data_IF_824860133315
#
_entry.id   IF_824860133315
#
_cell.length_a   1.000
_cell.length_b   1.000
_cell.length_c   1.000
_cell.angle_alpha   90.00
_cell.angle_beta   90.00
_cell.angle_gamma   90.00
#
_symmetry.space_group_name_H-M   'P 1'
#
loop_
_entity.id
_entity.type
_entity.pdbx_description
1 polymer ?
#
# COMPACT_ATOMS: atom_id res chain seq x y z
N UNK A 1 -94.60 31.23 25.22
CA UNK A 1 -93.12 31.52 26.00
C UNK A 1 -92.86 30.00 26.08
N UNK A 2 -93.73 29.37 26.17
CA UNK A 2 -93.44 27.44 25.90
C UNK A 2 -92.64 26.69 25.34
N UNK A 3 -92.22 27.16 23.97
CA UNK A 3 -91.66 26.57 22.47
C UNK A 3 -89.94 26.73 22.94
N UNK A 4 -89.85 28.14 23.40
CA UNK A 4 -88.60 28.13 23.14
C UNK A 4 -87.85 27.80 24.34
N UNK A 5 -88.56 27.32 25.75
CA UNK A 5 -87.67 26.46 27.13
C UNK A 5 -87.32 25.44 26.54
N UNK A 6 -87.98 24.60 25.76
CA UNK A 6 -87.89 22.95 25.16
C UNK A 6 -86.58 23.08 24.48
N UNK A 7 -86.26 24.14 23.67
CA UNK A 7 -85.13 24.33 22.91
C UNK A 7 -83.83 24.26 23.39
N UNK A 8 -84.17 25.39 24.29
CA UNK A 8 -82.79 25.42 25.18
C UNK A 8 -82.29 24.35 26.08
N UNK A 9 -83.22 23.47 26.42
CA UNK A 9 -83.19 21.71 27.30
C UNK A 9 -82.14 21.21 26.49
N UNK A 10 -83.09 20.99 25.03
CA UNK A 10 -82.32 19.67 24.54
C UNK A 10 -81.13 20.37 23.63
N UNK A 11 -80.51 21.38 23.86
CA UNK A 11 -79.12 21.70 23.63
C UNK A 11 -78.02 21.78 25.02
N UNK A 12 -78.62 21.46 25.89
CA UNK A 12 -78.28 21.42 27.35
C UNK A 12 -77.61 19.83 27.57
N UNK A 13 -78.40 19.00 27.05
CA UNK A 13 -78.12 17.66 26.72
C UNK A 13 -77.18 17.14 26.21
N UNK A 14 -77.18 18.01 24.68
CA UNK A 14 -76.03 17.09 24.04
C UNK A 14 -74.67 17.87 24.40
N UNK A 15 -74.27 19.09 25.18
CA UNK A 15 -72.65 19.05 25.61
C UNK A 15 -72.31 18.19 26.83
N UNK A 16 -72.43 16.90 27.20
CA UNK A 16 -71.74 16.26 27.84
C UNK A 16 -71.18 14.44 26.85
N UNK A 17 -71.29 15.04 26.19
CA UNK A 17 -70.65 13.64 25.42
C UNK A 17 -69.13 14.22 25.04
N UNK A 18 -68.37 14.38 26.58
CA UNK A 18 -67.03 14.50 26.59
C UNK A 18 -66.35 13.37 25.93
N UNK A 19 -65.88 12.65 24.51
CA UNK A 19 -65.35 11.80 24.50
C UNK A 19 -64.28 11.66 25.58
N UNK A 20 -63.48 10.73 26.64
CA UNK A 20 -62.60 10.58 26.57
C UNK A 20 -61.85 9.67 25.79
N UNK A 21 -61.21 10.18 24.87
CA UNK A 21 -60.19 9.24 23.90
C UNK A 21 -59.18 8.41 24.44
N UNK A 22 -59.38 7.43 24.94
CA UNK A 22 -58.56 6.31 25.49
C UNK A 22 -57.62 6.53 24.39
N UNK A 23 -56.37 7.31 24.41
CA UNK A 23 -54.73 6.37 23.59
C UNK A 23 -54.87 5.20 23.84
N UNK A 24 -55.67 4.29 22.31
CA UNK A 24 -55.22 2.91 22.37
C UNK A 24 -53.67 3.10 22.02
N UNK A 25 -52.84 2.76 22.85
CA UNK A 25 -51.79 2.26 22.19
C UNK A 25 -51.64 1.60 21.06
N UNK A 26 -51.05 1.71 20.01
CA UNK A 26 -51.39 1.44 18.91
C UNK A 26 -50.35 -0.09 19.24
N UNK A 27 -50.67 -1.08 19.65
CA UNK A 27 -50.26 -2.83 19.44
C UNK A 27 -50.29 -2.70 17.71
N UNK A 28 -48.65 -2.65 17.57
CA UNK A 28 -48.12 -3.15 16.38
C UNK A 28 -48.46 -4.94 16.51
N UNK A 29 -49.48 -4.60 15.31
CA UNK A 29 -50.12 -6.54 14.95
C UNK A 29 -48.87 -6.96 14.42
N UNK A 30 -47.70 -6.77 13.50
CA UNK A 30 -46.83 -7.37 12.91
C UNK A 30 -45.60 -7.89 13.83
N UNK A 31 -45.80 -9.29 14.17
CA UNK A 31 -44.49 -9.92 15.23
C UNK A 31 -43.37 -9.27 14.18
N UNK A 32 -42.46 -8.35 15.13
CA UNK A 32 -40.94 -7.92 14.88
C UNK A 32 -39.84 -8.52 15.02
N UNK A 33 -38.69 -8.91 14.39
CA UNK A 33 -37.98 -9.68 14.28
C UNK A 33 -36.85 -9.20 15.34
N UNK A 34 -36.26 -9.89 16.19
CA UNK A 34 -35.30 -9.56 17.24
C UNK A 34 -34.23 -10.96 16.97
N UNK A 35 -33.17 -10.21 17.60
CA UNK A 35 -31.92 -11.12 17.77
C UNK A 35 -31.31 -10.98 18.90
N UNK A 36 -29.88 -11.81 19.01
CA UNK A 36 -29.50 -11.05 20.35
C UNK A 36 -27.57 -10.91 19.45
N UNK A 37 -26.72 -9.93 19.81
CA UNK A 37 -25.73 -9.90 19.97
C UNK A 37 -24.62 -11.20 19.83
N UNK A 38 -23.76 -11.67 18.79
CA UNK A 38 -22.89 -12.69 19.45
C UNK A 38 -21.58 -12.39 19.06
N UNK A 39 -21.06 -13.23 20.64
CA UNK A 39 -19.50 -12.80 20.13
C UNK A 39 -18.39 -14.07 19.75
N UNK A 40 -17.83 -13.61 19.09
CA UNK A 40 -17.12 -14.63 18.04
C UNK A 40 -15.45 -13.92 17.67
N UNK A 41 -14.69 -14.85 17.25
CA UNK A 41 -13.47 -14.24 16.92
C UNK A 41 -14.01 -14.23 15.11
N UNK A 42 -13.64 -12.99 14.78
CA UNK A 42 -13.69 -13.22 13.02
C UNK A 42 -12.28 -12.09 13.09
N UNK A 43 -12.13 -11.69 11.71
CA UNK A 43 -11.45 -11.19 11.00
C UNK A 43 -11.54 -9.94 10.21
N UNK A 44 -11.24 -9.11 10.52
CA UNK A 44 -11.45 -7.02 9.78
C UNK A 44 -10.03 -7.96 8.58
N UNK A 45 -10.88 -6.74 7.77
CA UNK A 45 -10.26 -7.01 6.05
C UNK A 45 -10.40 -5.62 6.39
N UNK A 46 -8.48 -4.51 6.14
CA UNK A 46 -8.31 -3.75 6.09
C UNK A 46 -7.66 -3.51 4.79
N UNK A 47 -8.21 -2.29 3.73
CA UNK A 47 -7.50 -2.02 2.93
C UNK A 47 -6.59 -1.31 2.71
N UNK A 48 -5.87 -0.61 1.61
CA UNK A 48 -4.56 0.56 1.78
C UNK A 48 -4.52 0.45 0.42
N UNK A 49 -4.62 1.38 -0.05
CA UNK A 49 -3.95 2.09 -1.21
C UNK A 49 -2.79 2.09 -1.79
N UNK A 50 -2.04 1.03 -2.56
CA UNK A 50 -0.75 0.56 -2.41
C UNK A 50 0.17 1.40 -3.55
N UNK A 51 1.37 1.53 -3.93
CA UNK A 51 2.35 1.93 -5.13
C UNK A 51 3.41 0.71 -4.81
N UNK A 52 3.14 -0.16 -6.34
CA UNK A 52 4.08 -1.33 -6.49
C UNK A 52 5.51 -0.91 -7.62
N UNK A 53 6.69 -0.70 -6.40
CA UNK A 53 8.19 -0.31 -7.58
C UNK A 53 8.66 -1.55 -7.55
N UNK A 54 9.65 -1.85 -8.40
CA UNK A 54 10.47 -2.89 -8.59
C UNK A 54 11.73 -2.83 -7.60
N UNK A 55 12.02 -3.88 -6.95
CA UNK A 55 13.13 -4.08 -6.26
C UNK A 55 14.44 -3.39 -6.76
N UNK A 56 14.60 -3.08 -7.78
CA UNK A 56 15.88 -2.11 -8.42
C UNK A 56 15.34 -1.88 -9.35
N UNK A 57 15.41 -0.21 -9.79
CA UNK A 57 15.02 0.61 -10.72
C UNK A 57 16.09 1.70 -10.88
N UNK A 58 16.41 1.94 -11.94
CA UNK A 58 17.46 2.62 -12.19
C UNK A 58 17.78 3.20 -13.25
N UNK A 59 18.59 4.74 -13.38
CA UNK A 59 18.32 5.15 -14.86
C UNK A 59 19.98 4.73 -15.34
N UNK A 60 20.47 4.41 -16.65
CA UNK A 60 20.92 4.26 -17.54
C UNK A 60 21.57 5.38 -18.06
N UNK A 61 22.59 6.26 -17.49
CA UNK A 61 23.33 7.08 -18.18
C UNK A 61 24.37 7.54 -18.63
N UNK A 62 24.69 8.12 -20.01
CA UNK A 62 25.96 8.10 -20.31
C UNK A 62 26.88 8.53 -19.55
N UNK A 63 27.99 7.63 -19.25
CA UNK A 63 29.93 7.94 -18.28
C UNK A 63 30.64 8.72 -18.93
N UNK A 64 30.55 8.79 -20.28
CA UNK A 64 31.32 9.74 -21.28
C UNK A 64 30.77 10.29 -22.32
N UNK A 65 31.39 11.41 -22.99
CA UNK A 65 30.36 12.32 -24.17
C UNK A 65 30.87 11.42 -25.32
N UNK A 66 30.00 11.27 -26.56
CA UNK A 66 29.97 11.34 -27.58
C UNK A 66 29.20 10.56 -28.87
N UNK A 67 29.15 9.87 -29.75
CA UNK A 67 27.90 9.67 -30.77
C UNK A 67 28.13 8.15 -30.29
N UNK A 68 26.70 7.79 -30.02
CA UNK A 68 25.85 6.58 -29.51
C UNK A 68 26.31 5.74 -31.08
N UNK A 69 27.23 5.01 -31.52
CA UNK A 69 27.81 4.08 -32.31
C UNK A 69 26.49 3.32 -32.55
N UNK A 70 26.27 2.68 -31.30
CA UNK A 70 25.83 1.46 -31.55
C UNK A 70 24.42 0.84 -30.35
N UNK A 71 23.56 0.29 -30.56
CA UNK A 71 22.84 -0.26 -29.44
C UNK A 71 22.21 -1.95 -29.94
N UNK A 72 22.60 -2.41 -28.40
CA UNK A 72 22.63 -3.85 -29.27
C UNK A 72 21.26 -4.11 -28.32
N UNK A 73 20.29 -4.37 -27.70
CA UNK A 73 19.28 -3.76 -27.28
C UNK A 73 17.66 -3.76 -27.72
N UNK A 74 16.70 -4.38 -27.21
CA UNK A 74 15.84 -3.66 -27.99
C UNK A 74 14.64 -3.07 -26.43
N UNK A 75 13.80 -1.87 -26.66
CA UNK A 75 13.10 -1.55 -26.10
C UNK A 75 11.87 -2.91 -25.24
N UNK A 76 11.81 -2.91 -23.92
CA UNK A 76 11.09 -4.19 -23.33
C UNK A 76 11.98 -5.46 -23.19
N UNK A 77 13.06 -5.52 -24.17
CA UNK A 77 14.26 -6.68 -23.78
C UNK A 77 14.30 -6.92 -22.26
N UNK A 78 14.36 -8.30 -21.93
CA UNK A 78 15.11 -8.47 -20.93
C UNK A 78 16.82 -8.57 -21.15
N UNK A 79 17.21 -8.17 -20.48
CA UNK A 79 18.85 -8.04 -20.30
C UNK A 79 19.39 -8.70 -18.78
N UNK A 80 20.88 -9.17 -19.05
CA UNK A 80 21.33 -10.12 -18.24
C UNK A 80 22.10 -9.27 -17.65
N UNK A 81 23.06 -9.20 -16.44
CA UNK A 81 24.21 -8.73 -15.83
C UNK A 81 25.55 -8.49 -16.11
N UNK A 82 25.96 -7.67 -16.73
CA UNK A 82 27.05 -7.15 -17.77
C UNK A 82 26.93 -7.29 -19.08
N UNK A 83 25.88 -7.66 -19.85
CA UNK A 83 25.54 -7.62 -20.88
C UNK A 83 25.79 -5.84 -21.09
N UNK A 84 26.22 -6.10 -22.73
CA UNK A 84 26.58 -4.88 -23.22
C UNK A 84 25.23 -4.86 -23.93
N UNK A 85 24.80 -3.01 -23.71
CA UNK A 85 23.56 -2.28 -23.60
C UNK A 85 23.74 -1.21 -25.00
N UNK A 86 25.03 -0.22 -25.12
CA UNK A 86 24.68 0.92 -25.99
C UNK A 86 26.64 0.72 -25.65
N UNK A 87 27.09 1.33 -27.27
CA UNK A 87 28.37 2.00 -27.21
C UNK A 87 28.06 3.38 -27.71
N UNK A 88 29.06 3.95 -26.85
CA UNK A 88 29.66 5.51 -27.44
C UNK A 88 30.82 4.73 -28.47
N UNK A 89 31.07 5.68 -29.28
CA UNK A 89 32.14 6.06 -30.55
C UNK A 89 33.45 6.14 -29.98
N UNK A 90 33.94 4.84 -29.69
CA UNK A 90 35.35 4.74 -28.35
C UNK A 90 36.72 5.48 -29.12
N UNK A 91 37.05 6.06 -30.25
CA UNK A 91 38.29 6.05 -31.25
C UNK A 91 38.88 6.77 -30.03
N UNK A 92 38.15 7.80 -29.94
CA UNK A 92 39.20 9.15 -29.52
C UNK A 92 39.67 8.19 -28.38
N UNK A 93 38.69 7.60 -27.17
CA UNK A 93 39.33 7.02 -25.89
C UNK A 93 40.04 6.10 -26.18
N UNK A 94 40.12 4.90 -27.21
CA UNK A 94 41.59 4.46 -28.29
C UNK A 94 42.62 5.26 -28.25
N UNK A 95 42.74 5.90 -28.89
CA UNK A 95 43.71 7.35 -29.20
C UNK A 95 44.43 7.51 -27.81
N UNK A 96 43.22 8.08 -27.00
CA UNK A 96 44.03 8.53 -26.10
C UNK A 96 45.01 7.41 -24.67
N UNK A 97 44.40 6.47 -25.01
CA UNK A 97 44.92 5.00 -24.22
C UNK A 97 45.72 4.59 -25.24
N UNK A 98 46.43 4.63 -26.19
CA UNK A 98 47.79 4.18 -26.97
C UNK A 98 48.46 5.90 -27.19
N UNK A 99 47.69 6.46 -26.90
CA UNK A 99 49.25 7.85 -26.00
C UNK A 99 49.35 7.97 -24.96
N UNK A 100 48.90 6.90 -23.88
CA UNK A 100 49.41 6.91 -22.64
C UNK A 100 50.21 5.94 -21.95
N UNK A 101 50.02 4.75 -23.17
CA UNK A 101 50.95 3.57 -23.25
C UNK A 101 52.06 3.88 -23.92
N UNK A 102 52.10 5.30 -24.57
CA UNK A 102 53.62 5.11 -25.51
C UNK A 102 54.48 6.03 -24.14
N UNK A 103 53.44 6.90 -23.73
CA UNK A 103 54.30 7.90 -22.71
C UNK A 103 54.92 6.87 -21.62
N UNK A 104 54.10 5.84 -21.11
CA UNK A 104 54.20 5.10 -20.11
C UNK A 104 56.07 4.14 -20.76
N UNK A 105 56.09 3.64 -22.03
CA UNK A 105 56.61 3.31 -22.28
C UNK A 105 57.95 3.64 -22.84
N UNK A 106 57.99 4.99 -23.22
CA UNK A 106 58.76 6.00 -22.98
C UNK A 106 59.87 6.56 -21.51
N UNK A 107 58.45 6.47 -20.59
CA UNK A 107 58.97 6.32 -19.04
C UNK A 107 59.69 4.89 -18.15
N UNK A 108 59.40 4.14 -19.03
CA UNK A 108 59.55 2.82 -18.50
C UNK A 108 61.55 2.28 -18.57
N UNK A 109 61.97 2.96 -20.70
CA UNK A 109 63.20 3.03 -20.69
C UNK A 109 64.24 4.10 -20.00
N UNK A 110 63.60 5.21 -19.87
CA UNK A 110 64.21 6.26 -18.83
C UNK A 110 64.24 5.63 -17.57
N UNK A 111 63.67 5.13 -16.46
CA UNK A 111 63.76 4.31 -15.71
C UNK A 111 64.96 2.88 -15.54
N UNK A 112 64.53 2.69 -16.68
CA UNK A 112 65.65 1.63 -16.99
C UNK A 112 66.77 1.83 -17.14
N UNK A 113 66.92 2.77 -17.89
CA UNK A 113 68.78 3.39 -18.21
C UNK A 113 69.29 4.07 -17.26
N UNK A 114 68.00 4.61 -16.11
CA UNK A 114 68.35 5.39 -14.74
C UNK A 114 68.95 4.54 -13.74
N UNK A 115 68.47 3.24 -13.89
CA UNK A 115 68.69 2.09 -12.50
C UNK A 115 70.00 1.67 -13.46
N UNK A 116 70.46 1.48 -14.39
CA UNK A 116 71.53 0.74 -14.45
C UNK A 116 73.24 1.50 -14.28
N UNK A 117 72.51 2.97 -14.55
CA UNK A 117 73.33 4.13 -14.01
C UNK A 117 73.40 4.14 -12.80
N UNK A 118 72.74 3.88 -11.76
CA UNK A 118 72.59 3.93 -10.47
C UNK A 118 72.93 2.78 -9.52
N UNK A 119 72.86 1.44 -10.42
CA UNK A 119 73.44 0.69 -10.01
C UNK A 119 75.14 0.44 -10.32
N UNK A 120 75.72 1.27 -11.63
CA UNK A 120 76.75 1.88 -11.51
C UNK A 120 77.61 2.68 -10.75
N UNK A 121 76.65 3.33 -9.70
CA UNK A 121 77.05 4.55 -9.24
C UNK A 121 77.28 5.56 -9.90
N UNK A 122 76.63 5.94 -10.79
CA UNK A 122 77.22 7.16 -12.00
C UNK A 122 76.16 8.44 -11.62
N UNK A 123 74.90 7.85 -10.70
CA UNK A 123 73.87 8.95 -10.75
C UNK A 123 73.60 8.82 -9.35
N UNK A 124 72.94 9.92 -8.94
CA UNK A 124 72.72 9.99 -7.45
C UNK A 124 71.13 9.46 -6.97
N UNK A 125 70.90 8.78 -6.06
CA UNK A 125 69.63 7.50 -5.86
C UNK A 125 68.32 8.27 -6.15
N UNK A 126 68.41 9.85 -5.87
CA UNK A 126 67.14 10.76 -6.25
C UNK A 126 66.55 10.56 -7.60
N UNK A 127 67.41 10.70 -8.48
CA UNK A 127 67.93 10.41 -10.12
C UNK A 127 67.02 9.31 -10.16
N UNK A 128 67.09 8.27 -9.44
CA UNK A 128 66.46 7.07 -9.98
C UNK A 128 64.95 6.74 -9.06
N UNK A 129 64.87 7.33 -8.13
CA UNK A 129 63.33 7.70 -7.55
C UNK A 129 62.59 8.79 -8.08
N UNK A 130 63.18 9.76 -8.89
CA UNK A 130 62.32 10.71 -9.68
C UNK A 130 61.73 9.98 -11.48
N UNK A 131 63.21 8.89 -11.61
CA UNK A 131 62.57 8.39 -13.14
C UNK A 131 61.12 7.22 -12.86
N UNK A 132 61.59 6.64 -11.88
CA UNK A 132 60.66 5.33 -11.16
C UNK A 132 59.53 6.20 -10.85
N UNK A 133 59.33 7.80 -9.90
CA UNK A 133 58.09 8.27 -9.69
C UNK A 133 57.30 8.74 -11.19
N UNK A 134 57.88 9.04 -12.55
CA UNK A 134 57.46 9.15 -13.90
C UNK A 134 56.87 8.18 -14.27
N UNK A 135 57.29 7.20 -14.19
CA UNK A 135 57.13 6.01 -14.26
C UNK A 135 55.81 5.44 -14.28
N UNK A 136 56.02 5.77 -12.71
CA UNK A 136 54.37 5.02 -11.96
C UNK A 136 53.36 6.21 -12.13
N UNK A 137 53.60 7.60 -12.32
CA UNK A 137 52.72 8.16 -12.91
C UNK A 137 51.97 7.83 -14.49
N UNK A 138 53.04 7.51 -15.09
CA UNK A 138 52.53 7.51 -16.44
C UNK A 138 51.51 5.84 -16.69
N UNK A 139 51.62 4.66 -15.73
CA UNK A 139 51.37 3.91 -15.51
C UNK A 139 50.08 4.42 -15.29
N UNK A 140 49.63 4.87 -13.80
CA UNK A 140 48.17 6.02 -13.61
C UNK A 140 47.58 6.01 -14.66
N UNK A 141 48.78 7.05 -15.70
CA UNK A 141 47.59 7.57 -16.70
C UNK A 141 46.91 6.39 -18.12
N UNK A 142 47.71 5.16 -17.86
CA UNK A 142 47.05 4.40 -18.50
C UNK A 142 46.01 3.97 -18.11
N UNK A 143 46.18 3.68 -17.08
CA UNK A 143 44.57 3.02 -16.35
C UNK A 143 43.51 4.31 -16.03
N UNK A 144 43.67 5.13 -15.72
CA UNK A 144 42.44 6.02 -16.28
C UNK A 144 42.18 6.41 -17.32
N UNK A 145 42.91 6.37 -18.78
CA UNK A 145 42.48 5.81 -19.95
C UNK A 145 41.82 4.70 -20.45
N UNK A 146 42.51 3.92 -19.42
CA UNK A 146 41.32 2.54 -19.47
C UNK A 146 39.83 2.84 -19.45
N UNK A 147 40.24 3.27 -17.91
CA UNK A 147 38.62 3.38 -17.43
C UNK A 147 37.85 4.48 -18.38
N UNK A 148 38.47 5.18 -18.89
CA UNK A 148 37.48 6.47 -19.89
C UNK A 148 37.29 5.29 -21.15
N UNK A 149 37.98 4.64 -21.69
CA UNK A 149 37.45 3.69 -22.51
C UNK A 149 36.22 2.62 -22.27
N UNK A 150 36.33 1.99 -21.13
CA UNK A 150 35.20 1.11 -20.59
C UNK A 150 34.28 1.82 -20.53
N UNK A 151 33.71 3.16 -19.92
CA UNK A 151 32.97 3.75 -19.53
C UNK A 151 32.48 4.16 -21.11
N UNK A 152 32.93 3.90 -22.56
CA UNK A 152 31.87 4.07 -23.65
C UNK A 152 31.15 2.83 -23.62
N UNK A 153 31.55 2.03 -22.58
CA UNK A 153 30.54 0.58 -23.30
C UNK A 153 29.87 0.52 -22.15
N UNK A 154 28.46 0.94 -22.32
CA UNK A 154 26.80 1.25 -21.38
C UNK A 154 26.66 -0.45 -20.63
N UNK A 155 26.59 -1.13 -19.96
CA UNK A 155 26.35 -2.64 -19.66
C UNK A 155 25.71 -2.81 -18.21
N UNK A 156 24.53 -3.68 -18.61
CA UNK A 156 23.58 -3.94 -17.38
C UNK A 156 24.12 -3.91 -15.97
N UNK A 157 24.11 -3.58 -14.98
CA UNK A 157 24.38 -3.86 -13.57
C UNK A 157 23.60 -5.17 -12.84
N UNK A 158 22.79 -5.03 -13.19
CA UNK A 158 21.86 -6.11 -12.84
C UNK A 158 21.06 -7.00 -13.60
N UNK A 159 20.65 -8.22 -13.85
CA UNK A 159 19.10 -8.84 -14.63
C UNK A 159 17.81 -8.23 -14.48
N UNK A 160 17.29 -7.49 -15.38
CA UNK A 160 16.19 -6.52 -15.23
C UNK A 160 15.84 -6.22 -17.25
N UNK A 161 14.59 -5.44 -17.21
CA UNK A 161 13.89 -5.02 -18.63
C UNK A 161 14.35 -3.73 -18.45
N UNK A 162 14.76 -3.62 -20.18
CA UNK A 162 15.21 -2.60 -20.23
C UNK A 162 13.45 -1.46 -20.73
N UNK A 163 13.46 -0.23 -20.45
CA UNK A 163 12.51 0.38 -20.70
C UNK A 163 12.89 1.41 -21.57
N UNK A 164 11.86 2.40 -22.26
CA UNK A 164 12.00 3.20 -23.39
C UNK A 164 13.42 4.39 -23.44
N UNK A 165 14.12 4.00 -25.16
CA UNK A 165 14.99 4.74 -25.03
C UNK A 165 14.53 6.45 -25.26
N UNK A 166 15.62 7.02 -24.30
CA UNK A 166 15.47 8.34 -25.10
C UNK A 166 16.50 9.04 -25.87
N UNK A 167 17.51 8.11 -26.16
CA UNK A 167 18.04 8.60 -27.37
C UNK A 167 18.43 7.65 -28.53
N UNK A 168 18.72 7.94 -29.61
CA UNK A 168 18.77 7.17 -30.42
C UNK A 168 20.02 6.60 -31.54
N UNK A 169 20.62 5.66 -31.98
CA UNK A 169 21.67 5.69 -32.91
C UNK A 169 22.18 6.73 -33.24
N UNK A 170 23.52 7.31 -33.43
CA UNK A 170 23.70 8.42 -33.77
C UNK A 170 23.51 9.63 -33.13
N UNK A 171 22.98 10.01 -32.36
CA UNK A 171 22.76 10.85 -31.02
C UNK A 171 23.88 11.02 -30.70
N UNK A 172 24.53 12.74 -30.38
CA UNK A 172 25.29 13.05 -29.50
C UNK A 172 25.05 13.03 -28.14
N UNK A 173 25.86 12.28 -27.48
CA UNK A 173 25.04 12.08 -25.80
C UNK A 173 26.44 12.64 -24.96
N UNK A 174 26.30 13.20 -24.03
CA UNK A 174 26.80 14.25 -23.16
C UNK A 174 26.86 13.27 -21.54
N UNK A 175 28.39 13.21 -21.10
CA UNK A 175 28.11 12.70 -19.66
C UNK A 175 27.08 13.38 -18.74
N UNK A 176 25.77 12.32 -18.30
CA UNK A 176 25.12 12.45 -17.36
C UNK A 176 23.61 12.26 -18.12
N UNK A 177 23.76 12.20 -19.55
CA UNK A 177 22.98 12.47 -20.19
C UNK A 177 21.83 11.14 -20.14
N UNK A 178 20.56 11.08 -20.16
CA UNK A 178 19.72 9.81 -19.78
C UNK A 178 19.62 8.85 -21.01
N UNK A 179 19.85 7.19 -20.63
CA UNK A 179 19.94 6.48 -21.90
C UNK A 179 18.24 5.79 -22.08
N UNK A 180 18.31 5.31 -20.96
CA UNK A 180 17.04 4.40 -20.72
C UNK A 180 17.08 4.25 -19.21
N UNK A 181 16.07 3.14 -18.94
CA UNK A 181 15.54 2.93 -17.19
C UNK A 181 16.09 0.84 -17.31
N UNK A 182 16.29 0.63 -16.42
CA UNK A 182 16.41 -0.70 -16.04
C UNK A 182 15.89 -1.10 -14.80
N UNK A 183 14.88 -2.20 -14.72
CA UNK A 183 14.10 -2.55 -13.71
C UNK A 183 14.31 -3.89 -13.79
N UNK A 184 14.18 -4.27 -12.23
CA UNK A 184 14.65 -6.10 -11.75
C UNK A 184 12.83 -6.15 -11.52
N UNK A 185 12.48 -6.61 -12.25
CA UNK A 185 10.61 -6.84 -11.64
C UNK A 185 10.48 -8.29 -11.01
N UNK A 186 11.98 -8.98 -10.36
CA UNK A 186 11.16 -10.52 -9.96
C UNK A 186 10.77 -10.48 -8.40
N UNK A 187 10.95 -9.46 -7.79
CA UNK A 187 10.21 -9.52 -6.69
C UNK A 187 9.86 -7.78 -6.77
N UNK A 188 8.53 -7.71 -6.00
CA UNK A 188 7.88 -6.19 -6.58
C UNK A 188 7.82 -5.81 -4.70
N UNK A 189 8.47 -4.49 -4.61
CA UNK A 189 8.36 -3.64 -3.45
C UNK A 189 6.97 -3.31 -3.24
N UNK A 190 5.85 -2.94 -2.06
CA UNK A 190 4.95 -2.48 -2.61
C UNK A 190 4.54 -2.08 -1.40
N UNK A 191 4.42 -0.05 -1.38
CA UNK A 191 4.09 0.71 -0.47
C UNK A 191 3.14 1.36 -0.30
N UNK A 192 2.46 0.73 1.14
CA UNK A 192 1.58 1.40 1.71
C UNK A 192 1.25 2.26 3.10
N UNK A 193 -0.06 2.99 3.13
CA UNK A 193 0.23 4.31 4.07
C UNK A 193 -0.94 3.50 5.58
N UNK A 194 -0.42 3.51 6.52
CA UNK A 194 -0.85 2.62 7.60
C UNK A 194 -1.08 4.07 8.56
N UNK A 195 -2.10 4.23 9.22
CA UNK A 195 -2.67 5.03 10.01
C UNK A 195 -1.79 5.22 11.63
N UNK A 196 -1.51 5.92 11.96
CA UNK A 196 -1.06 6.14 13.33
C UNK A 196 -1.38 4.96 14.00
N UNK A 197 -2.83 4.82 14.68
CA UNK A 197 -3.73 4.28 15.52
C UNK A 197 -3.48 2.71 15.42
N UNK A 198 -3.44 2.73 13.69
CA UNK A 198 -3.23 1.02 13.53
C UNK A 198 -2.30 0.59 13.26
N UNK A 199 -0.82 1.06 13.56
CA UNK A 199 0.49 1.12 13.46
C UNK A 199 0.02 0.52 15.28
N UNK A 200 0.10 1.07 16.36
CA UNK A 200 0.27 0.80 17.20
C UNK A 200 -0.43 -0.67 17.53
N UNK A 201 -1.38 -1.02 17.12
CA UNK A 201 -2.41 -2.00 17.44
C UNK A 201 -1.21 -3.53 16.87
N UNK A 202 -0.59 -2.91 15.25
CA UNK A 202 0.18 -3.59 14.51
C UNK A 202 1.35 -4.48 15.92
N UNK A 203 2.12 -3.01 15.96
CA UNK A 203 3.36 -3.15 16.71
C UNK A 203 2.92 -3.79 18.02
N UNK A 204 1.93 -4.15 18.91
CA UNK A 204 1.71 -5.03 19.77
C UNK A 204 1.18 -6.32 19.70
N UNK A 205 0.69 -6.68 18.12
CA UNK A 205 0.10 -8.13 17.85
C UNK A 205 1.98 -8.94 17.58
N UNK A 206 1.65 -10.32 18.72
CA UNK A 206 2.82 -11.00 18.38
C UNK A 206 3.40 -11.84 17.29
N UNK A 207 2.69 -11.68 16.33
CA UNK A 207 2.52 -12.06 14.75
C UNK A 207 3.20 -11.24 13.71
N UNK A 208 3.33 -10.21 13.95
CA UNK A 208 3.38 -9.26 13.74
C UNK A 208 5.08 -9.31 12.21
N UNK A 209 5.93 -10.18 12.39
CA UNK A 209 6.85 -10.77 11.39
C UNK A 209 6.67 -11.52 10.70
N UNK A 210 5.49 -11.89 10.59
CA UNK A 210 4.80 -13.11 9.58
C UNK A 210 3.51 -12.28 8.99
N UNK A 211 3.25 -11.44 9.07
CA UNK A 211 2.10 -10.85 8.61
C UNK A 211 1.87 -10.65 6.94
N UNK A 212 1.13 -11.82 5.90
CA UNK A 212 0.71 -11.68 4.84
C UNK A 212 -0.42 -10.84 4.65
N UNK A 213 -0.46 -10.01 3.67
CA UNK A 213 -1.27 -9.27 2.97
C UNK A 213 -1.30 -9.76 1.43
N UNK A 214 -2.45 -9.31 1.01
CA UNK A 214 -2.66 -10.09 -0.35
C UNK A 214 -2.95 -8.20 -1.52
N UNK A 215 -2.62 -8.30 -2.44
CA UNK A 215 -2.76 -7.76 -3.69
C UNK A 215 -4.04 -7.33 -4.10
N UNK A 216 -4.53 -6.37 -4.28
CA UNK A 216 -5.72 -6.07 -5.42
C UNK A 216 -5.08 -5.26 -6.41
N UNK A 217 -4.77 -5.85 -7.68
CA UNK A 217 -4.67 -5.14 -8.80
C UNK A 217 -5.45 -3.90 -9.24
N UNK A 218 -5.73 -3.12 -10.29
CA UNK A 218 -6.19 -2.36 -10.28
C UNK A 218 -7.26 -2.96 -11.46
N UNK A 219 -7.26 -4.07 -11.70
CA UNK A 219 -8.45 -4.62 -12.33
C UNK A 219 -9.44 -5.26 -11.60
N UNK A 220 -9.30 -5.01 -10.66
CA UNK A 220 -9.88 -5.60 -9.17
C UNK A 220 -9.48 -7.35 -8.67
N UNK A 221 -8.61 -7.88 -9.52
CA UNK A 221 -8.78 -9.05 -9.27
C UNK A 221 -7.21 -9.41 -8.35
N UNK A 222 -7.27 -10.17 -7.56
CA UNK A 222 -6.18 -10.57 -6.40
C UNK A 222 -5.29 -11.15 -7.13
N UNK A 223 -4.16 -10.42 -6.93
CA UNK A 223 -2.55 -11.19 -7.48
C UNK A 223 -2.53 -12.91 -6.14
N UNK A 224 -2.35 -13.61 -7.28
CA UNK A 224 -1.75 -15.11 -6.84
C UNK A 224 -0.96 -15.43 -5.71
N UNK A 225 0.13 -14.63 -5.39
CA UNK A 225 1.18 -14.45 -4.76
C UNK A 225 0.85 -13.68 -3.34
N UNK A 226 0.91 -14.42 -2.13
CA UNK A 226 1.00 -13.49 -1.22
C UNK A 226 2.04 -12.83 -1.02
N UNK A 227 1.98 -10.67 -0.58
CA UNK A 227 3.33 -10.71 -0.13
C UNK A 227 3.36 -10.71 1.37
N UNK A 228 4.60 -10.82 1.90
CA UNK A 228 5.35 -10.42 3.32
C UNK A 228 5.81 -8.95 3.81
N UNK A 229 4.75 -8.64 5.22
CA UNK A 229 5.48 -7.22 5.23
C UNK A 229 6.53 -7.42 5.78
N UNK A 230 7.65 -6.46 5.55
CA UNK A 230 9.07 -6.83 5.94
C UNK A 230 9.79 -5.62 6.49
N UNK A 231 9.32 -4.15 6.11
CA UNK A 231 9.78 -2.89 6.86
C UNK A 231 8.73 -1.54 7.04
N UNK A 232 9.12 -1.36 8.04
CA UNK A 232 7.85 -0.25 8.29
C UNK A 232 9.34 0.80 8.85
N UNK A 233 8.89 2.04 7.82
CA UNK A 233 9.90 2.82 8.02
C UNK A 233 9.82 3.72 9.75
N UNK A 234 10.94 4.17 9.93
CA UNK A 234 10.77 4.88 11.54
C UNK A 234 10.12 6.11 11.34
N UNK A 235 9.55 7.00 10.10
CA UNK A 235 8.83 8.39 10.61
C UNK A 235 8.19 8.36 9.94
N UNK A 236 7.10 8.75 10.74
CA UNK A 236 5.63 9.24 10.25
C UNK A 236 5.86 10.71 9.56
N UNK A 237 4.82 10.60 8.69
CA UNK A 237 4.77 11.64 7.55
C UNK A 237 3.49 12.70 8.71
N UNK A 238 4.17 13.61 8.80
CA UNK A 238 3.69 14.74 10.43
C UNK A 238 2.14 14.97 9.67
N UNK A 239 2.09 15.44 8.30
CA UNK A 239 0.76 16.41 7.69
C UNK A 239 -0.16 15.41 7.71
N UNK A 240 0.10 13.92 7.24
CA UNK A 240 -1.11 13.07 7.02
C UNK A 240 -1.05 12.16 8.31
N UNK A 241 -0.21 12.14 9.16
CA UNK A 241 -0.26 10.94 10.68
C UNK A 241 -0.24 9.52 10.07
N UNK A 242 0.40 9.02 8.69
CA UNK A 242 0.65 7.62 8.54
C UNK A 242 1.95 7.48 8.32
N UNK A 243 2.02 6.10 8.39
CA UNK A 243 3.63 5.33 8.17
C UNK A 243 3.63 4.49 7.23
N UNK A 244 4.41 4.86 6.44
CA UNK A 244 4.90 3.92 5.03
C UNK A 244 5.34 2.74 5.47
N UNK A 245 4.68 1.59 5.27
CA UNK A 245 4.86 0.10 5.44
C UNK A 245 5.43 -0.47 3.71
N UNK A 246 5.95 -1.38 4.22
CA UNK A 246 6.61 -1.91 2.43
C UNK A 246 6.13 -3.66 2.79
N UNK A 247 5.83 -3.84 1.98
CA UNK A 247 5.53 -5.50 1.72
C UNK A 247 6.36 -6.31 0.48
N UNK A 248 6.69 -7.35 0.33
CA UNK A 248 7.51 -8.11 -0.50
C UNK A 248 6.68 -9.08 -1.40
N UNK A 249 6.86 -9.22 -2.47
CA UNK A 249 6.06 -10.01 -3.35
C UNK A 249 7.02 -10.37 -4.28
N UNK A 250 6.88 -11.86 -4.37
CA UNK A 250 7.17 -12.28 -5.23
C UNK A 250 6.73 -12.43 -6.66
N UNK A 251 7.26 -12.06 -7.91
CA UNK A 251 6.46 -11.78 -9.36
C UNK A 251 7.26 -12.67 -10.31
N UNK A 252 7.37 -14.19 -10.39
CA UNK A 252 7.52 -15.42 -10.78
C UNK A 252 7.31 -15.31 -12.19
N UNK A 253 5.73 -14.70 -13.22
CA UNK A 253 5.06 -14.45 -14.11
C UNK A 253 5.51 -13.30 -14.86
N UNK A 254 6.48 -11.67 -14.23
CA UNK A 254 6.31 -10.68 -14.32
C UNK A 254 5.31 -9.91 -14.65
N UNK A 255 3.78 -10.36 -13.94
CA UNK A 255 2.54 -9.43 -14.46
C UNK A 255 2.46 -8.25 -13.67
N UNK A 256 3.72 -8.17 -12.51
CA UNK A 256 3.39 -6.60 -11.86
C UNK A 256 4.90 -5.82 -12.38
N UNK A 257 4.59 -4.48 -12.65
CA UNK A 257 5.20 -3.53 -13.47
C UNK A 257 5.44 -2.60 -12.30
N UNK A 258 6.76 -1.47 -12.36
CA UNK A 258 7.09 -0.64 -12.01
C UNK A 258 6.23 0.35 -11.94
N UNK A 259 5.58 1.37 -11.15
CA UNK A 259 4.88 1.90 -11.13
C UNK A 259 3.35 1.81 -11.06
N UNK A 260 2.82 0.52 -11.04
CA UNK A 260 1.65 0.15 -11.22
C UNK A 260 1.23 0.55 -9.57
N UNK A 261 -0.28 0.31 -9.58
CA UNK A 261 -1.12 0.89 -8.18
C UNK A 261 -2.39 0.05 -7.89
N UNK A 262 -2.53 -0.60 -6.72
CA UNK A 262 -3.32 -1.29 -6.71
C UNK A 262 -4.12 -1.01 -4.94
N UNK A 263 -4.39 -1.99 -4.44
CA UNK A 263 -4.95 -1.87 -3.07
C UNK A 263 -4.42 -3.34 -2.13
N UNK A 264 -3.76 -2.90 -1.15
CA UNK A 264 -3.62 -3.74 -0.24
C UNK A 264 -4.47 -4.53 0.78
N UNK A 265 -4.64 -5.72 0.84
CA UNK A 265 -5.63 -6.35 2.00
C UNK A 265 -4.95 -6.59 3.15
N UNK A 266 -4.91 -6.21 4.26
CA UNK A 266 -4.58 -6.90 5.68
C UNK A 266 -5.59 -7.49 6.29
N UNK A 267 -5.11 -9.03 6.52
CA UNK A 267 -6.21 -9.61 7.74
C UNK A 267 -5.82 -9.04 9.03
N UNK A 268 -6.78 -8.58 9.71
CA UNK A 268 -6.15 -7.76 11.70
C UNK A 268 -7.77 -8.96 12.35
N UNK A 269 -7.16 -10.11 13.15
CA UNK A 269 -7.97 -10.62 13.83
C UNK A 269 -8.75 -10.27 14.67
N UNK A 270 -9.97 -9.93 15.10
CA UNK A 270 -10.48 -9.44 16.02
C UNK A 270 -10.86 -10.67 17.28
N UNK A 271 -10.42 -10.64 18.28
CA UNK A 271 -10.71 -11.90 19.07
C UNK A 271 -11.63 -11.19 20.09
N UNK A 272 -12.99 -12.19 20.54
CA UNK A 272 -14.36 -12.05 21.26
C UNK A 272 -15.09 -11.03 20.45
N UNK A 273 -14.74 -10.29 19.74
CA UNK A 273 -15.89 -9.15 19.21
C UNK A 273 -17.02 -9.77 19.41
N UNK A 274 -18.04 -8.46 19.45
CA UNK A 274 -19.31 -8.24 19.94
C UNK A 274 -20.09 -7.76 18.79
N UNK A 275 -20.56 -8.51 17.64
CA UNK A 275 -20.97 -8.91 16.41
C UNK A 275 -22.60 -8.36 16.41
N UNK A 276 -23.04 -7.51 15.46
CA UNK A 276 -24.11 -6.85 14.94
C UNK A 276 -24.57 -6.88 13.34
N UNK A 277 -25.49 -7.47 13.40
CA UNK A 277 -25.99 -6.81 11.72
C UNK A 277 -26.01 -5.20 11.65
N UNK A 278 -25.73 -4.61 10.98
CA UNK A 278 -25.90 -3.17 10.38
C UNK A 278 -27.46 -2.99 9.90
N UNK A 279 -28.06 -3.57 9.46
CA UNK A 279 -29.44 -3.63 9.53
C UNK A 279 -30.17 -3.45 11.08
N UNK A 280 -29.61 -4.08 11.95
CA UNK A 280 -30.28 -4.07 13.09
C UNK A 280 -29.88 -2.39 13.65
N UNK A 281 -29.06 -1.40 13.54
CA UNK A 281 -28.73 -0.29 13.74
C UNK A 281 -29.74 1.05 12.84
N UNK A 282 -29.20 2.10 13.21
CA UNK A 282 -29.83 3.37 13.51
C UNK A 282 -29.21 4.71 13.79
N UNK A 283 -29.12 5.57 13.08
CA UNK A 283 -28.17 6.79 12.86
C UNK A 283 -28.91 7.90 13.29
N UNK A 284 -28.55 8.66 14.32
CA UNK A 284 -29.00 9.97 14.87
C UNK A 284 -27.69 10.89 14.78
N UNK A 285 -27.80 11.82 13.99
CA UNK A 285 -26.61 12.75 13.87
C UNK A 285 -25.79 12.10 13.39
N UNK A 286 -24.18 11.93 14.24
CA UNK A 286 -22.87 11.17 14.46
C UNK A 286 -23.14 10.26 14.73
N UNK A 287 -24.38 9.79 15.83
CA UNK A 287 -23.99 8.23 16.61
C UNK A 287 -25.08 7.47 15.99
N UNK A 288 -24.30 6.20 16.14
CA UNK A 288 -25.18 5.16 16.06
C UNK A 288 -26.29 4.53 17.49
N UNK A 289 -27.16 3.73 17.06
CA UNK A 289 -28.40 3.26 17.81
C UNK A 289 -28.79 1.85 17.68
N UNK A 290 -28.99 1.20 18.97
CA UNK A 290 -29.98 0.10 18.81
C UNK A 290 -31.08 0.02 19.37
N UNK A 291 -32.44 -0.65 18.97
CA UNK A 291 -33.60 -0.39 20.02
C UNK A 291 -33.31 -2.14 20.29
N UNK A 292 -32.92 -2.24 21.83
CA UNK A 292 -32.86 -2.95 23.02
C UNK A 292 -34.20 -3.21 23.63
N UNK A 293 -34.75 -4.94 23.65
CA UNK A 293 -36.27 -4.72 24.30
C UNK A 293 -35.64 -5.46 25.67
N UNK A 294 -36.88 -4.85 26.59
CA UNK A 294 -36.59 -5.04 27.79
C UNK A 294 -37.11 -5.50 28.25
N UNK A 295 -37.31 -6.27 29.57
CA UNK A 295 -38.37 -7.59 30.61
C UNK A 295 -39.86 -7.31 29.87
N UNK A 296 -39.95 -6.51 29.72
CA UNK A 296 -41.51 -5.48 29.44
C UNK A 296 -41.79 -5.94 28.15
N UNK A 297 -41.43 -6.17 27.44
CA UNK A 297 -41.79 -6.16 25.79
C UNK A 297 -41.36 -4.64 25.56
N UNK A 298 -40.73 -3.57 25.84
CA UNK A 298 -40.42 -2.76 25.65
C UNK A 298 -39.02 -1.86 24.71
N UNK A 299 -39.12 -1.12 23.59
CA UNK A 299 -38.35 -0.86 22.76
C UNK A 299 -37.51 -0.21 23.55
N UNK A 300 -36.41 0.43 23.97
CA UNK A 300 -35.20 1.29 24.10
C UNK A 300 -34.03 1.47 23.37
N UNK A 301 -34.05 2.97 23.09
CA UNK A 301 -32.74 3.09 22.02
C UNK A 301 -31.81 3.24 23.21
N UNK A 302 -30.46 2.97 23.02
CA UNK A 302 -29.54 2.64 23.41
C UNK A 302 -28.12 2.74 22.20
N UNK A 303 -27.28 3.82 22.24
CA UNK A 303 -25.70 4.61 22.23
C UNK A 303 -25.46 3.28 22.26
N UNK A 304 -24.49 3.02 21.08
CA UNK A 304 -23.28 2.26 21.08
C UNK A 304 -22.08 2.84 19.68
N UNK A 305 -20.95 1.96 20.01
CA UNK A 305 -19.66 2.26 19.92
C UNK A 305 -19.35 1.10 18.91
N UNK A 306 -19.18 1.87 17.64
CA UNK A 306 -18.72 0.62 17.02
C UNK A 306 -17.19 0.44 16.75
N UNK A 307 -16.70 -0.76 17.32
CA UNK A 307 -14.94 -0.77 17.06
C UNK A 307 -14.35 -0.85 15.70
N UNK A 308 -15.52 -1.72 15.17
CA UNK A 308 -14.55 -2.26 13.54
C UNK A 308 -15.99 -2.41 12.52
N UNK A 309 -15.87 -1.77 11.49
CA UNK A 309 -16.87 -1.97 10.15
C UNK A 309 -16.43 -3.22 9.47
N UNK A 310 -17.63 -3.48 9.48
CA UNK A 310 -17.70 -5.42 8.07
C UNK A 310 -18.71 -5.20 7.17
N UNK A 311 -18.35 -5.71 5.99
CA UNK A 311 -19.25 -5.42 4.60
C UNK A 311 -21.38 -5.95 5.23
N UNK A 312 -21.32 -6.53 6.35
CA UNK A 312 -22.72 -6.10 6.75
C UNK A 312 -23.41 -6.14 8.19
N UNK A 313 -21.60 -6.37 8.56
CA UNK A 313 -21.64 -6.68 10.47
C UNK A 313 -20.91 -5.07 10.74
N UNK A 314 -21.61 -4.90 12.20
CA UNK A 314 -20.69 -3.86 13.05
C UNK A 314 -20.02 -4.76 14.23
N UNK A 315 -18.82 -4.79 14.01
CA UNK A 315 -18.34 -5.34 15.73
C UNK A 315 -18.11 -4.27 16.84
N UNK A 316 -19.02 -4.17 17.47
CA UNK A 316 -19.35 -2.79 18.46
C UNK A 316 -18.10 -3.14 19.69
N UNK A 317 -17.67 -2.39 20.57
CA UNK A 317 -17.20 -2.28 21.25
C UNK A 317 -17.61 -1.90 22.78
N UNK A 318 -18.58 -1.29 22.72
CA UNK A 318 -19.56 -0.77 24.20
C UNK A 318 -21.06 -0.66 23.55
N UNK A 319 -21.81 -0.74 24.48
CA UNK A 319 -22.96 -0.04 24.58
C UNK A 319 -24.07 -0.99 24.55
N UNK A 320 -23.70 -2.48 24.35
CA UNK A 320 -24.46 -3.57 24.20
C UNK A 320 -23.47 -4.85 24.99
N UNK A 321 -24.74 -5.75 25.59
CA UNK A 321 -24.26 -6.98 26.20
C UNK A 321 -24.69 -8.06 25.25
N UNK A 322 -23.84 -9.23 25.27
CA UNK A 322 -24.07 -10.51 24.69
C UNK A 322 -25.58 -11.30 24.95
N UNK A 323 -26.60 -10.92 25.98
CA UNK A 323 -27.90 -11.53 26.56
C UNK A 323 -28.64 -10.08 26.35
N UNK A 324 -28.50 -8.90 25.79
CA UNK A 324 -29.40 -8.11 25.05
C UNK A 324 -30.08 -8.87 23.88
N UNK A 325 -31.41 -8.53 23.64
CA UNK A 325 -32.23 -8.25 22.38
C UNK A 325 -32.47 -7.39 21.57
N UNK A 326 -32.12 -7.77 20.50
CA UNK A 326 -31.88 -6.04 19.64
C UNK A 326 -32.72 -6.88 18.24
N UNK A 327 -33.77 -5.31 18.25
CA UNK A 327 -34.30 -5.22 16.88
C UNK A 327 -33.74 -5.16 15.86
N UNK A 328 -34.26 -6.45 14.81
CA UNK A 328 -33.38 -6.86 13.89
C UNK A 328 -33.90 -6.03 12.81
N UNK A 329 -35.61 -5.96 12.51
CA UNK A 329 -36.20 -5.42 11.02
C UNK A 329 -37.51 -4.29 12.16
N UNK A 330 -37.73 -3.34 11.10
CA UNK A 330 -38.85 -2.59 11.50
C UNK A 330 -38.38 -1.48 12.42
N UNK A 331 -37.07 -1.31 12.31
CA UNK A 331 -36.47 -0.18 13.47
C UNK A 331 -37.59 1.47 13.12
N UNK A 332 -37.75 1.77 11.76
CA UNK A 332 -38.68 2.87 11.18
C UNK A 332 -40.26 2.73 11.80
N UNK A 333 -40.58 1.49 12.43
CA UNK A 333 -42.12 1.60 12.73
C UNK A 333 -42.49 1.62 14.62
N UNK A 334 -41.00 1.73 15.35
CA UNK A 334 -41.39 1.86 16.44
C UNK A 334 -40.49 3.27 16.80
N UNK A 335 -40.78 3.85 18.23
CA UNK A 335 -40.53 4.70 18.76
C UNK A 335 -40.09 3.93 20.14
N UNK A 336 -39.23 4.98 20.85
CA UNK A 336 -38.65 4.88 22.00
C UNK A 336 -39.64 4.85 23.04
N UNK A 337 -39.77 3.07 23.90
CA UNK A 337 -40.44 2.98 24.91
C UNK A 337 -42.38 2.22 23.95
N UNK A 338 -41.90 1.98 23.11
CA UNK A 338 -43.34 1.38 22.12
C UNK A 338 -43.00 0.05 23.34
N UNK A 339 -44.45 -0.64 23.23
CA UNK A 339 -44.24 -2.12 23.75
C UNK A 339 -44.24 -3.02 22.16
N UNK A 340 -44.12 -3.87 21.99
CA UNK A 340 -43.50 -4.72 21.00
C UNK A 340 -43.86 -6.21 21.05
N UNK A 341 -44.40 -6.87 20.09
CA UNK A 341 -44.80 -8.28 19.68
C UNK A 341 -43.77 -8.68 18.80
N UNK A 342 -42.87 -9.71 19.01
CA UNK A 342 -42.08 -10.01 18.70
C UNK A 342 -41.10 -11.68 18.47
N UNK A 343 -40.63 -11.98 17.41
CA UNK A 343 -40.03 -13.66 17.25
C UNK A 343 -38.34 -13.37 17.47
N UNK A 344 -38.64 -14.29 18.18
CA UNK A 344 -36.81 -14.18 18.47
C UNK A 344 -35.94 -14.80 17.45
N UNK A 345 -35.01 -14.66 16.93
CA UNK A 345 -34.46 -15.38 15.66
C UNK A 345 -32.55 -15.53 15.95
N UNK A 346 -31.89 -16.91 15.67
CA UNK A 346 -30.81 -16.96 16.61
C UNK A 346 -29.99 -16.41 15.94
N UNK A 347 -29.04 -15.88 16.05
CA UNK A 347 -28.16 -14.77 16.33
C UNK A 347 -26.86 -15.53 15.06
N UNK A 348 -26.80 -16.98 14.90
CA UNK A 348 -25.99 -17.53 13.77
C UNK A 348 -26.87 -17.56 12.73
N UNK A 349 -27.95 -17.76 12.84
CA UNK A 349 -28.72 -17.67 11.77
C UNK A 349 -28.91 -16.59 10.59
N UNK A 350 -29.30 -15.75 11.16
CA UNK A 350 -29.00 -14.17 11.24
C UNK A 350 -27.83 -13.64 10.52
N UNK A 351 -26.79 -13.61 11.03
CA UNK A 351 -25.49 -13.67 10.56
C UNK A 351 -25.22 -14.73 9.00
N UNK A 352 -26.01 -15.98 8.79
CA UNK A 352 -25.41 -16.27 7.81
C UNK A 352 -26.27 -16.23 6.79
N UNK A 353 -27.46 -15.39 6.67
CA UNK A 353 -28.81 -14.93 5.61
C UNK A 353 -28.21 -13.53 5.11
N UNK A 354 -27.32 -13.28 5.93
CA UNK A 354 -26.69 -11.58 5.66
C UNK A 354 -26.48 -11.66 4.21
N UNK A 355 -24.94 -12.96 3.97
CA UNK A 355 -24.59 -13.79 2.78
C UNK A 355 -25.64 -13.71 1.76
N UNK A 356 -26.74 -12.63 1.00
CA UNK A 356 -27.01 -12.96 -0.27
C UNK A 356 -26.22 -13.69 -1.13
N UNK A 357 -26.88 -14.70 -1.96
CA UNK A 357 -26.05 -15.06 -3.05
C UNK A 357 -25.59 -13.90 -3.83
N UNK A 358 -24.19 -13.77 -4.62
CA UNK A 358 -24.29 -12.94 -5.30
C UNK A 358 -25.18 -14.17 -7.23
N UNK A 359 -25.99 -12.68 -7.30
CA UNK A 359 -26.87 -13.35 -8.34
C UNK A 359 -25.79 -13.08 -9.91
#
# INVERSE_FOLDING_TARGET
>A
MNRLLMLAGLWALLCHASCTTEKKEKEIEAKLLVTSPLKMDTTLVKEYVCQIRSISHIELRAQERGYLQKIFVDEGQFVKKGQLLFQIMPKLYEAELQKAQAEARFAEIEYQNTKKLADDNVVAPNELAMAKAKLDKAKADISLSQVHLQFTEIRAPFDGIIDRFMVRQGSLVGEGDLLTTLSDNSKMWVYFNVPEAEYLDYKTDPRKDTTKVSLVMANNEVFEYPGVVGTIEADFNNETGNLPFRATFPNPKGLLSHGETGNIRMLVPLKNAMIIPQKATFEVLDKKYVYVVDKDNRVKSREITIGADMEDLYAVSAGIAETDKILLEGIRKVKNNDKISFDYQNPRLVMSQLKLPSE
#
